data_IF_543228137642
#
_entry.id   IF_543228137642
#
_cell.length_a   1.000
_cell.length_b   1.000
_cell.length_c   1.000
_cell.angle_alpha   90.00
_cell.angle_beta   90.00
_cell.angle_gamma   90.00
#
_symmetry.space_group_name_H-M   'P 1'
#
loop_
_entity.id
_entity.type
_entity.pdbx_description
1 polymer ?
#
# COMPACT_ATOMS: atom_id res chain seq x y z
N UNK A 1 -3.74 -14.92 -17.59
CA UNK A 1 -3.29 -15.20 -18.36
C UNK A 1 -1.74 -15.65 -17.55
N UNK A 2 -0.89 -16.73 -17.80
CA UNK A 2 -0.13 -17.41 -17.34
C UNK A 2 1.09 -17.64 -18.68
N UNK A 3 2.26 -17.36 -18.29
CA UNK A 3 3.60 -16.92 -19.10
C UNK A 3 4.56 -17.87 -18.65
N UNK A 4 5.36 -18.66 -19.06
CA UNK A 4 6.63 -18.79 -18.67
C UNK A 4 7.60 -18.05 -18.33
N UNK A 5 8.37 -18.44 -17.15
CA UNK A 5 9.52 -17.41 -16.74
C UNK A 5 10.27 -16.90 -17.26
N UNK A 6 10.90 -17.08 -18.59
CA UNK A 6 11.90 -16.81 -19.54
C UNK A 6 11.15 -15.73 -20.62
N UNK A 7 9.61 -15.16 -20.49
CA UNK A 7 8.91 -14.56 -21.62
C UNK A 7 8.24 -13.06 -20.95
N UNK A 8 7.92 -13.29 -19.35
CA UNK A 8 7.37 -12.25 -18.80
C UNK A 8 7.44 -10.98 -18.79
N UNK A 9 8.56 -9.91 -19.12
CA UNK A 9 8.55 -9.29 -19.48
C UNK A 9 8.89 -8.74 -20.87
N UNK A 10 8.70 -9.67 -21.80
CA UNK A 10 8.22 -9.01 -22.98
C UNK A 10 7.22 -9.11 -23.66
N UNK A 11 6.12 -9.80 -22.83
CA UNK A 11 4.86 -10.01 -22.84
C UNK A 11 4.64 -8.95 -21.55
N UNK A 12 4.69 -8.55 -20.64
CA UNK A 12 4.27 -7.04 -19.91
C UNK A 12 4.81 -5.83 -20.77
N UNK A 13 5.65 -5.45 -21.43
CA UNK A 13 6.16 -4.47 -22.32
C UNK A 13 4.43 -4.58 -23.82
N UNK A 14 4.10 -5.67 -24.36
CA UNK A 14 3.42 -5.80 -25.25
C UNK A 14 2.06 -5.41 -24.54
N UNK A 15 1.79 -5.91 -23.68
CA UNK A 15 0.49 -5.00 -22.58
C UNK A 15 0.30 -4.18 -22.83
N UNK A 16 1.62 -3.35 -22.35
CA UNK A 16 1.72 -2.07 -21.53
C UNK A 16 1.45 -1.20 -22.70
N UNK A 17 2.47 -1.19 -24.04
CA UNK A 17 2.29 -0.60 -25.45
C UNK A 17 1.04 -0.68 -26.41
N UNK A 18 0.42 -1.59 -26.10
CA UNK A 18 -0.94 -2.20 -26.42
C UNK A 18 -1.96 -0.82 -25.70
N UNK A 19 -3.08 -1.32 -24.89
CA UNK A 19 -3.67 -0.19 -24.18
C UNK A 19 -3.92 -0.64 -22.45
N UNK A 20 -3.08 -1.90 -22.24
CA UNK A 20 -3.08 -2.01 -21.10
C UNK A 20 -2.80 -1.07 -19.92
N UNK A 21 -3.55 -0.76 -19.00
CA UNK A 21 -2.86 -0.22 -17.42
C UNK A 21 -2.56 -1.25 -16.30
N UNK A 22 -1.06 -0.60 -15.69
CA UNK A 22 -0.56 -1.20 -14.55
C UNK A 22 -1.68 -1.15 -13.58
N UNK A 23 -1.92 -1.85 -12.77
CA UNK A 23 -3.12 -1.41 -11.27
C UNK A 23 -1.74 -1.61 -10.29
N UNK A 24 -1.45 -1.29 -9.14
CA UNK A 24 -1.02 -1.56 -8.04
C UNK A 24 -2.02 -2.18 -7.26
N UNK A 25 -0.98 -2.37 -6.03
CA UNK A 25 -1.76 -3.81 -4.82
C UNK A 25 -3.11 -2.90 -4.29
N UNK A 26 -2.67 -1.01 -3.97
CA UNK A 26 -3.53 -0.28 -3.76
C UNK A 26 -5.37 0.12 -4.29
N UNK A 27 -4.58 0.02 -5.97
CA UNK A 27 -5.66 0.18 -6.77
C UNK A 27 -6.71 -1.51 -7.05
N UNK A 28 -5.71 -2.86 -6.97
CA UNK A 28 -6.49 -3.95 -6.38
C UNK A 28 -7.27 -3.47 -5.12
N UNK A 29 -6.89 -3.23 -4.01
CA UNK A 29 -7.69 -3.31 -3.15
C UNK A 29 -8.99 -2.71 -2.66
N UNK A 30 -8.88 -1.42 -3.55
CA UNK A 30 -9.77 -0.73 -3.72
C UNK A 30 -11.00 -1.46 -4.72
N UNK A 31 -10.44 -2.00 -6.02
CA UNK A 31 -11.67 -2.78 -6.77
C UNK A 31 -12.12 -3.92 -6.26
N UNK A 32 -11.37 -4.51 -5.01
CA UNK A 32 -12.32 -5.22 -4.13
C UNK A 32 -13.17 -5.08 -3.59
N UNK A 33 -12.88 -3.80 -2.26
CA UNK A 33 -13.46 -3.32 -1.74
C UNK A 33 -15.08 -2.22 -2.15
N UNK A 34 -14.26 -2.56 -3.44
CA UNK A 34 -16.18 -1.63 -3.65
C UNK A 34 -16.51 -3.02 -4.73
N UNK A 35 -16.06 -4.05 -4.69
CA UNK A 35 -16.97 -5.42 -4.79
C UNK A 35 -17.40 -6.40 -4.11
N UNK A 36 -17.10 -5.49 -2.86
CA UNK A 36 -17.50 -6.57 -1.68
C UNK A 36 -16.91 -7.71 -1.37
N UNK A 37 -15.14 -8.05 -1.62
CA UNK A 37 -14.62 -8.64 -1.23
C UNK A 37 -13.68 -8.75 -0.24
N UNK A 38 -13.24 -9.70 0.41
CA UNK A 38 -12.11 -9.09 1.04
C UNK A 38 -10.45 -9.42 0.64
N UNK A 39 -9.82 -8.21 0.74
CA UNK A 39 -8.49 -8.58 0.25
C UNK A 39 -7.34 -9.59 1.49
N UNK A 40 -7.16 -10.55 0.98
CA UNK A 40 -5.86 -11.59 1.54
C UNK A 40 -4.62 -10.68 1.31
N UNK A 41 -3.72 -10.41 2.33
CA UNK A 41 -3.70 -10.65 3.99
C UNK A 41 -4.45 -9.84 4.71
N UNK A 42 -4.48 -8.65 4.12
CA UNK A 42 -4.92 -7.15 5.36
C UNK A 42 -6.60 -7.10 5.80
N UNK A 43 -7.31 -7.79 5.20
CA UNK A 43 -8.85 -8.33 5.80
C UNK A 43 -9.07 -9.28 6.66
N UNK A 44 -8.23 -10.02 6.79
CA UNK A 44 -8.43 -11.35 7.13
C UNK A 44 -7.67 -11.67 8.75
N UNK A 45 -8.37 -11.11 9.75
CA UNK A 45 -7.72 -11.06 11.28
C UNK A 45 -7.22 -12.63 11.90
N UNK A 46 -7.93 -13.78 11.29
CA UNK A 46 -8.00 -14.69 12.21
C UNK A 46 -6.57 -15.46 11.46
N UNK A 47 -5.98 -14.67 10.46
CA UNK A 47 -4.48 -16.07 10.27
C UNK A 47 -3.40 -15.25 10.51
N UNK A 48 -1.91 -15.82 11.08
CA UNK A 48 -0.93 -14.72 11.32
C UNK A 48 -0.22 -13.96 10.15
N UNK A 49 -0.45 -13.94 9.02
CA UNK A 49 -0.41 -13.29 8.13
C UNK A 49 -0.72 -11.85 7.95
N UNK A 50 -2.40 -12.08 8.49
CA UNK A 50 -3.68 -10.98 8.88
C UNK A 50 -2.82 -10.38 9.89
N UNK A 51 -2.41 -11.36 11.25
CA UNK A 51 -2.13 -10.11 12.16
C UNK A 51 -0.43 -9.46 12.03
N UNK A 52 0.24 -9.83 11.18
CA UNK A 52 1.31 -9.08 11.32
C UNK A 52 1.56 -7.78 10.08
N UNK A 53 0.37 -8.27 9.00
CA UNK A 53 0.10 -6.92 8.14
C UNK A 53 -0.46 -5.62 9.28
N UNK A 54 -1.51 -6.62 10.58
CA UNK A 54 -2.20 -5.17 11.17
C UNK A 54 -0.75 -4.92 12.28
N UNK A 55 -0.19 -5.28 12.50
CA UNK A 55 1.01 -5.02 12.99
C UNK A 55 1.85 -3.87 12.67
N UNK A 56 1.96 -4.35 11.24
CA UNK A 56 3.21 -3.53 10.44
C UNK A 56 2.85 -2.24 9.96
N UNK A 57 1.29 -2.05 9.51
CA UNK A 57 -0.06 -1.20 9.44
C UNK A 57 0.40 0.08 10.50
N UNK A 58 0.28 -0.50 11.97
CA UNK A 58 0.12 -0.03 13.16
C UNK A 58 1.21 0.50 13.47
N UNK A 59 2.75 0.03 13.22
CA UNK A 59 4.19 0.41 13.37
C UNK A 59 3.97 1.59 12.60
N UNK A 60 3.75 1.46 10.83
CA UNK A 60 3.85 2.99 10.11
C UNK A 60 3.20 4.09 10.76
N UNK A 61 1.77 3.72 11.37
CA UNK A 61 0.96 4.61 11.28
C UNK A 61 1.55 5.35 13.12
N UNK A 62 2.49 4.62 13.87
CA UNK A 62 3.00 5.54 14.97
C UNK A 62 3.99 6.02 14.18
N UNK A 63 4.83 5.84 13.88
CA UNK A 63 5.69 6.07 12.96
C UNK A 63 5.30 7.98 12.11
N UNK A 64 4.40 7.74 11.47
CA UNK A 64 3.95 8.77 10.65
C UNK A 64 2.77 9.83 11.71
N UNK A 65 2.32 9.52 12.71
CA UNK A 65 1.76 10.44 13.73
C UNK A 65 3.02 11.14 14.69
N UNK A 66 4.61 10.31 15.09
CA UNK A 66 4.79 10.54 15.42
C UNK A 66 5.44 12.04 14.83
N UNK A 67 6.13 11.79 13.55
CA UNK A 67 7.03 12.18 12.74
C UNK A 67 5.84 13.91 12.57
N UNK A 68 4.20 13.55 12.14
CA UNK A 68 4.11 14.44 11.92
C UNK A 68 3.51 15.97 13.37
N UNK A 69 4.24 15.38 14.53
CA UNK A 69 3.70 16.10 15.77
C UNK A 69 5.40 16.50 15.91
N UNK A 70 6.80 15.61 15.54
CA UNK A 70 8.08 16.58 16.27
C UNK A 70 7.68 17.70 14.89
N UNK A 71 7.31 17.67 13.56
CA UNK A 71 7.30 18.60 12.74
C UNK A 71 6.10 19.43 12.76
N UNK A 72 5.51 19.77 13.33
CA UNK A 72 4.50 20.56 14.18
C UNK A 72 5.36 20.97 15.35
N UNK A 73 5.92 20.74 16.14
CA UNK A 73 6.78 21.32 17.37
C UNK A 73 7.38 22.12 16.59
N UNK A 74 8.09 22.01 15.59
CA UNK A 74 9.31 22.18 15.26
C UNK A 74 8.48 23.70 14.09
N UNK A 75 7.78 23.69 13.69
CA UNK A 75 7.23 24.66 12.68
C UNK A 75 7.06 25.79 13.63
N UNK A 76 6.18 25.08 15.44
CA UNK A 76 5.55 26.05 15.86
C UNK A 76 6.47 27.12 16.73
N UNK A 77 7.90 26.08 17.04
CA UNK A 77 9.16 27.17 17.95
C UNK A 77 9.60 27.91 16.81
N UNK A 78 9.76 27.55 15.30
CA UNK A 78 10.01 28.35 14.44
C UNK A 78 9.13 29.54 14.07
N UNK A 79 8.43 29.46 14.30
CA UNK A 79 7.44 31.07 13.77
C UNK A 79 6.61 31.44 15.36
N UNK A 80 7.10 30.26 15.94
CA UNK A 80 5.97 31.58 17.20
C UNK A 80 7.23 31.63 18.41
N UNK A 81 8.76 31.19 18.37
CA UNK A 81 9.52 31.14 19.22
C UNK A 81 9.68 33.00 19.53
N UNK A 82 9.56 32.95 21.23
CA UNK A 82 9.78 34.12 21.57
C UNK A 82 10.92 34.75 21.81
#
# INVERSE_FOLDING_TARGET
LIVPNGFGMEFWLALQYGTAHASALRDQKSTEFESNRFNFPSDIPDCDAGRCEVNDERDELIVSTFNHFIANDLYYVKYNGY
#
